data_IF_013659561629
#
_entry.id   IF_013659561629
#
_cell.length_a   1.000
_cell.length_b   1.000
_cell.length_c   1.000
_cell.angle_alpha   90.00
_cell.angle_beta   90.00
_cell.angle_gamma   90.00
#
_symmetry.space_group_name_H-M   'P 1'
#
loop_
_entity.id
_entity.type
_entity.pdbx_description
1 polymer ?
#
# COMPACT_ATOMS: atom_id res chain seq x y z
N UNK A 1 17.09 6.16 17.85
CA UNK A 1 16.95 5.93 16.59
C UNK A 1 16.11 7.32 16.43
N UNK A 2 16.39 8.41 16.06
CA UNK A 2 15.36 9.45 15.62
C UNK A 2 14.61 9.08 14.47
N UNK A 3 13.34 9.18 13.89
CA UNK A 3 13.13 9.00 12.62
C UNK A 3 12.73 10.28 12.42
N UNK A 4 13.46 9.91 10.77
CA UNK A 4 13.36 11.58 9.88
C UNK A 4 11.79 12.13 9.85
N UNK A 5 11.53 13.35 9.84
CA UNK A 5 10.40 13.70 9.85
C UNK A 5 9.45 13.66 8.54
N UNK A 6 8.50 13.03 8.42
CA UNK A 6 7.56 12.79 7.59
C UNK A 6 7.59 14.71 6.75
N UNK A 7 7.69 14.61 5.22
CA UNK A 7 7.55 15.78 4.96
C UNK A 7 6.87 15.01 3.54
N UNK A 8 5.45 15.66 3.56
CA UNK A 8 4.13 15.51 2.39
C UNK A 8 5.00 16.65 1.82
N UNK A 9 5.38 16.46 0.70
CA UNK A 9 5.32 17.69 -0.29
C UNK A 9 4.57 17.62 -1.50
N UNK A 10 3.09 17.09 -0.96
CA UNK A 10 2.21 16.69 -2.32
C UNK A 10 1.02 17.98 -1.71
N UNK A 11 0.91 19.26 -0.99
CA UNK A 11 -0.56 19.82 -1.41
C UNK A 11 0.23 21.63 -1.11
N UNK A 12 0.45 22.14 -2.37
CA UNK A 12 0.78 23.61 -2.56
C UNK A 12 -0.87 23.64 -3.49
N UNK A 13 -1.62 23.73 -2.65
CA UNK A 13 -2.69 24.30 -3.90
C UNK A 13 -2.37 26.20 -4.35
N UNK A 14 -2.10 26.39 -5.88
CA UNK A 14 -1.39 27.68 -5.73
C UNK A 14 -2.97 28.97 -5.96
N UNK A 15 -3.02 29.43 -5.28
CA UNK A 15 -3.79 30.88 -5.09
C UNK A 15 -4.05 31.38 -6.72
N UNK A 16 -5.51 31.29 -7.34
CA UNK A 16 -5.37 31.50 -8.80
C UNK A 16 -5.78 32.67 -8.57
N UNK A 17 -5.21 33.51 -9.42
CA UNK A 17 -5.18 35.12 -9.31
C UNK A 17 -6.19 35.07 -10.97
N UNK A 18 -6.87 35.96 -11.03
CA UNK A 18 -7.69 36.03 -12.25
C UNK A 18 -7.30 36.46 -13.21
N UNK A 19 -6.93 35.34 -13.69
CA UNK A 19 -6.39 36.05 -15.60
C UNK A 19 -8.06 35.69 -16.65
N UNK A 20 -8.32 36.90 -17.47
CA UNK A 20 -9.40 37.09 -18.38
C UNK A 20 -9.95 35.61 -18.96
N UNK A 21 -10.98 35.50 -18.97
CA UNK A 21 -11.65 34.34 -19.43
C UNK A 21 -11.76 34.31 -20.85
N UNK A 22 -11.35 34.97 -21.74
CA UNK A 22 -10.34 34.72 -22.88
C UNK A 22 -9.26 33.87 -23.36
N UNK A 23 -8.29 34.40 -22.15
CA UNK A 23 -6.87 33.64 -22.66
C UNK A 23 -6.49 32.45 -21.49
N UNK A 24 -8.55 32.04 -20.49
CA UNK A 24 -8.06 31.10 -19.83
C UNK A 24 -8.35 29.46 -21.14
N UNK A 25 -9.16 30.15 -22.42
CA UNK A 25 -9.46 29.15 -23.53
C UNK A 25 -7.99 28.47 -24.29
N UNK A 26 -7.36 29.99 -24.64
CA UNK A 26 -6.12 29.36 -25.33
C UNK A 26 -5.02 28.43 -24.24
N UNK A 27 -4.55 28.94 -23.16
CA UNK A 27 -4.13 28.58 -22.46
C UNK A 27 -4.48 27.23 -21.98
N UNK A 28 -5.72 26.66 -21.98
CA UNK A 28 -6.39 25.03 -21.66
C UNK A 28 -6.02 24.59 -23.13
N UNK A 29 -6.10 25.08 -24.44
CA UNK A 29 -6.13 23.85 -25.48
C UNK A 29 -4.24 23.88 -25.50
N UNK A 30 -3.83 25.00 -25.33
CA UNK A 30 -2.06 24.71 -25.79
C UNK A 30 -1.78 23.78 -24.28
N UNK A 31 -1.79 24.01 -22.65
CA UNK A 31 -1.54 22.85 -22.00
C UNK A 31 -1.89 21.69 -22.08
N UNK A 32 -3.46 21.34 -22.40
CA UNK A 32 -3.99 20.23 -22.94
C UNK A 32 -3.19 19.56 -23.88
N UNK A 33 -2.95 20.22 -25.08
CA UNK A 33 -1.79 19.91 -26.20
C UNK A 33 -0.31 18.98 -25.42
N UNK A 34 0.12 19.94 -24.98
CA UNK A 34 1.14 19.79 -24.12
C UNK A 34 1.26 18.08 -23.40
N UNK A 35 0.44 18.32 -22.34
CA UNK A 35 0.04 17.37 -21.41
C UNK A 35 -0.16 15.88 -22.35
N UNK A 36 -0.95 16.24 -23.28
CA UNK A 36 -1.43 14.76 -24.39
C UNK A 36 0.05 14.37 -24.99
N UNK A 37 0.88 15.11 -25.67
CA UNK A 37 2.46 14.52 -26.11
C UNK A 37 3.35 14.30 -25.07
N UNK A 38 3.00 14.86 -23.93
CA UNK A 38 3.72 14.08 -22.29
C UNK A 38 3.30 12.79 -22.07
N UNK A 39 2.08 12.57 -22.13
CA UNK A 39 1.25 10.98 -21.95
C UNK A 39 1.69 10.24 -23.38
N UNK A 40 1.69 10.91 -24.58
CA UNK A 40 1.77 10.20 -25.52
C UNK A 40 3.43 9.63 -25.64
N UNK A 41 4.24 10.42 -24.90
CA UNK A 41 5.80 10.33 -25.01
C UNK A 41 6.20 9.14 -23.90
N UNK A 42 4.77 9.30 -22.73
CA UNK A 42 4.99 8.38 -21.23
C UNK A 42 4.45 6.84 -21.74
N UNK A 43 3.70 6.87 -22.59
CA UNK A 43 3.20 5.34 -23.25
C UNK A 43 4.06 4.92 -23.89
N UNK A 44 4.86 5.25 -24.48
CA UNK A 44 6.33 5.00 -25.51
C UNK A 44 7.29 4.39 -24.93
N UNK A 45 7.86 5.73 -24.16
CA UNK A 45 8.51 5.20 -22.77
C UNK A 45 8.55 3.70 -22.04
N UNK A 46 7.32 3.76 -21.88
CA UNK A 46 6.67 2.54 -20.97
C UNK A 46 6.47 1.31 -21.67
N UNK A 47 5.77 1.26 -22.92
CA UNK A 47 6.04 0.40 -24.09
C UNK A 47 7.52 -0.43 -24.47
N UNK A 48 8.92 0.95 -24.18
CA UNK A 48 10.17 -0.01 -24.15
C UNK A 48 10.63 0.14 -22.92
N UNK A 49 10.13 -0.09 -21.77
CA UNK A 49 10.45 -0.25 -20.68
C UNK A 49 10.34 -1.66 -20.73
N UNK A 50 9.07 -2.11 -20.67
CA UNK A 50 8.25 -3.39 -20.84
C UNK A 50 8.92 -4.08 -21.74
N UNK A 51 9.12 -3.81 -23.08
CA UNK A 51 9.57 -4.40 -23.89
C UNK A 51 11.13 -5.53 -23.32
N UNK A 52 11.56 -4.23 -23.24
CA UNK A 52 13.04 -4.50 -22.59
C UNK A 52 13.24 -5.52 -21.55
N UNK A 53 12.12 -5.26 -20.53
CA UNK A 53 12.33 -5.81 -19.33
C UNK A 53 11.84 -7.49 -19.12
N UNK A 54 10.88 -7.69 -20.54
CA UNK A 54 10.33 -8.91 -20.51
C UNK A 54 11.48 -9.84 -21.00
N UNK A 55 12.28 -8.94 -22.17
CA UNK A 55 13.37 -9.87 -23.24
C UNK A 55 14.18 -10.14 -22.22
N UNK A 56 14.75 -9.36 -20.94
CA UNK A 56 15.72 -9.27 -20.26
C UNK A 56 15.30 -10.34 -18.93
N UNK A 57 14.29 -10.38 -18.35
CA UNK A 57 13.84 -10.49 -17.07
C UNK A 57 12.12 -11.90 -17.49
N UNK A 58 11.91 -11.84 -18.63
CA UNK A 58 10.50 -12.86 -18.86
C UNK A 58 9.69 -12.01 -17.87
N UNK A 59 8.30 -12.90 -18.20
CA UNK A 59 6.83 -12.39 -17.95
C UNK A 59 6.76 -13.51 -15.94
N UNK A 60 6.63 -12.62 -15.45
CA UNK A 60 6.11 -13.37 -14.18
C UNK A 60 4.91 -13.50 -14.63
N UNK A 61 3.63 -14.68 -13.54
CA UNK A 61 2.20 -14.72 -13.49
C UNK A 61 2.09 -13.79 -12.62
N UNK A 62 2.58 -12.33 -12.13
CA UNK A 62 2.54 -11.84 -10.81
C UNK A 62 2.67 -12.40 -9.90
N UNK A 63 2.86 -12.02 -8.84
CA UNK A 63 2.74 -12.31 -7.26
C UNK A 63 1.58 -12.50 -7.16
N UNK A 64 0.50 -13.71 -6.71
CA UNK A 64 -0.45 -13.88 -6.29
C UNK A 64 -0.31 -13.14 -4.79
N UNK A 65 -1.31 -12.52 -4.98
CA UNK A 65 -2.13 -11.64 -3.40
C UNK A 65 -2.48 -12.22 -2.86
N UNK A 66 -1.16 -12.82 -1.76
CA UNK A 66 -1.73 -13.72 -1.05
C UNK A 66 -2.42 -12.95 -0.06
N UNK A 67 -3.99 -13.12 0.00
CA UNK A 67 -4.54 -12.57 0.66
C UNK A 67 -4.49 -12.75 2.27
N UNK A 68 -3.05 -11.85 2.71
CA UNK A 68 -2.63 -12.24 4.15
C UNK A 68 -3.42 -11.82 4.95
N UNK A 69 -3.92 -11.86 5.98
CA UNK A 69 -4.76 -11.63 7.41
C UNK A 69 -6.18 -10.97 7.28
N UNK A 70 -6.70 -10.68 6.39
CA UNK A 70 -7.95 -10.44 6.20
C UNK A 70 -9.15 -10.89 7.78
N UNK A 71 -8.46 -12.15 7.70
CA UNK A 71 -9.34 -12.74 9.06
C UNK A 71 -9.11 -12.43 10.05
N UNK A 72 -8.36 -11.40 10.59
CA UNK A 72 -8.22 -10.72 11.77
C UNK A 72 -8.77 -9.81 12.17
N UNK A 73 -9.24 -9.02 10.94
CA UNK A 73 -9.72 -7.30 9.98
C UNK A 73 -11.17 -7.00 11.29
N UNK A 74 -11.41 -7.17 12.24
CA UNK A 74 -12.36 -6.93 12.72
C UNK A 74 -13.26 -5.40 13.04
N UNK A 75 -14.06 -5.36 13.07
CA UNK A 75 -15.01 -3.71 13.21
C UNK A 75 -14.06 -2.54 14.16
N UNK A 76 -13.79 -3.71 15.73
CA UNK A 76 -13.30 -2.72 16.54
C UNK A 76 -11.90 -2.75 16.30
N UNK A 77 -11.11 -2.75 15.40
CA UNK A 77 -9.60 -2.81 14.94
C UNK A 77 -10.00 -1.89 13.85
N UNK A 78 -10.63 -1.52 12.97
CA UNK A 78 -11.03 -0.56 11.56
C UNK A 78 -11.78 0.58 12.80
N UNK A 79 -12.23 0.65 13.54
CA UNK A 79 -12.91 1.62 14.10
C UNK A 79 -11.54 1.89 15.20
N UNK A 80 -10.59 1.50 16.01
CA UNK A 80 -9.62 1.90 16.49
C UNK A 80 -8.75 2.91 16.04
N UNK A 81 -8.67 1.99 14.57
CA UNK A 81 -7.22 2.17 13.44
C UNK A 81 -7.87 3.49 13.12
N UNK A 82 -9.56 3.79 12.25
CA UNK A 82 -9.87 5.49 12.31
C UNK A 82 -9.42 6.62 12.90
N UNK A 83 -10.26 5.89 14.33
CA UNK A 83 -9.78 7.39 15.45
C UNK A 83 -8.39 7.86 15.39
N UNK A 84 -7.38 6.19 15.62
CA UNK A 84 -6.01 6.57 15.53
C UNK A 84 -5.38 7.64 14.57
N UNK A 85 -6.21 7.39 13.02
CA UNK A 85 -6.27 8.47 12.13
C UNK A 85 -6.49 9.88 11.86
N UNK A 86 -7.40 9.72 12.82
CA UNK A 86 -8.38 11.01 12.74
C UNK A 86 -7.20 11.88 14.41
N UNK A 87 -6.92 11.40 15.09
CA UNK A 87 -6.38 12.02 16.18
C UNK A 87 -4.76 12.60 15.81
N UNK A 88 -3.93 11.56 14.73
CA UNK A 88 -3.07 12.17 14.37
C UNK A 88 -3.35 12.89 13.17
N UNK A 89 -4.10 13.09 11.82
CA UNK A 89 -4.44 14.59 11.51
C UNK A 89 -4.75 16.15 12.02
N UNK A 90 -5.41 15.35 13.54
CA UNK A 90 -5.23 16.66 14.28
C UNK A 90 -4.35 17.35 15.13
N UNK A 91 -3.64 16.23 15.42
CA UNK A 91 -1.78 16.50 16.06
C UNK A 91 -1.10 17.09 14.73
N UNK A 92 -1.04 16.87 13.43
CA UNK A 92 -0.37 17.57 12.41
C UNK A 92 -0.65 18.68 12.20
N UNK A 93 -2.09 18.95 12.12
CA UNK A 93 -2.73 20.03 12.02
C UNK A 93 -2.09 21.43 12.82
N UNK A 94 -2.40 20.95 13.97
CA UNK A 94 -2.45 22.00 15.41
C UNK A 94 -0.85 22.17 15.82
N UNK A 95 -0.74 20.74 16.35
CA UNK A 95 0.87 20.42 16.89
C UNK A 95 1.42 20.84 18.33
N UNK A 96 -0.31 20.68 18.85
CA UNK A 96 -0.30 20.90 20.30
C UNK A 96 0.21 19.61 21.40
N UNK A 97 0.93 19.35 22.79
CA UNK A 97 1.04 18.70 23.25
C UNK A 97 -0.15 17.76 23.66
N UNK A 98 -1.38 18.44 23.95
CA UNK A 98 -2.55 17.98 24.27
C UNK A 98 -2.98 16.84 23.11
N UNK A 99 -2.84 16.64 21.72
CA UNK A 99 -3.29 16.25 20.98
C UNK A 99 -2.44 15.28 20.39
N UNK A 100 -0.68 15.38 20.95
CA UNK A 100 -0.18 14.39 20.65
C UNK A 100 -0.20 13.19 21.55
N UNK A 101 -1.06 13.94 23.12
CA UNK A 101 -0.95 13.21 23.82
C UNK A 101 -1.92 12.26 23.64
N UNK A 102 -3.15 12.84 23.15
CA UNK A 102 -4.42 12.20 22.42
C UNK A 102 -4.09 11.10 21.38
N UNK A 103 -3.00 11.49 20.81
CA UNK A 103 -2.75 10.57 19.58
C UNK A 103 -2.31 9.44 19.85
N UNK A 104 -1.13 9.44 20.85
CA UNK A 104 -0.67 8.25 22.00
C UNK A 104 -1.40 7.49 22.58
N UNK A 105 -2.82 7.50 23.22
CA UNK A 105 -3.43 7.15 23.57
C UNK A 105 -4.11 6.34 22.58
N UNK A 106 -4.90 7.12 21.80
CA UNK A 106 -5.79 6.17 20.13
C UNK A 106 -4.75 5.35 19.57
N UNK A 107 -3.27 5.49 19.65
CA UNK A 107 -2.37 4.93 19.00
C UNK A 107 -2.16 3.28 20.10
N UNK A 108 -1.96 3.43 21.81
CA UNK A 108 -1.91 1.90 22.22
C UNK A 108 -3.72 1.85 22.51
N UNK A 109 -4.64 2.12 22.05
CA UNK A 109 -6.29 1.27 21.81
C UNK A 109 -5.77 0.94 20.91
N UNK A 110 -5.60 1.61 19.35
CA UNK A 110 -5.51 0.93 18.45
C UNK A 110 -4.32 -0.68 18.21
N UNK A 111 -3.32 -0.57 19.31
CA UNK A 111 -2.55 -1.76 18.97
C UNK A 111 -3.02 -2.55 20.09
N UNK A 112 -3.72 -1.85 21.13
CA UNK A 112 -4.40 -3.47 21.99
C UNK A 112 -5.63 -3.85 21.10
N UNK A 113 -6.72 -3.57 20.24
CA UNK A 113 -7.59 -3.85 19.77
C UNK A 113 -6.72 -4.74 18.47
N UNK A 114 -5.78 -4.51 17.88
CA UNK A 114 -4.91 -5.41 17.16
C UNK A 114 -4.93 -6.20 17.73
N UNK A 115 -3.97 -6.44 18.71
CA UNK A 115 -3.15 -7.72 19.44
C UNK A 115 -4.51 -8.70 19.98
N UNK A 116 -5.65 -8.22 20.60
CA UNK A 116 -6.82 -8.64 21.27
C UNK A 116 -7.40 -9.50 19.96
N UNK A 117 -7.73 -8.80 18.76
CA UNK A 117 -7.85 -9.53 17.42
C UNK A 117 -7.15 -10.62 16.75
N UNK A 118 -5.82 -10.43 16.79
CA UNK A 118 -4.75 -11.51 16.44
C UNK A 118 -4.90 -12.47 17.33
N UNK A 119 -4.80 -12.32 18.70
CA UNK A 119 -4.66 -12.85 19.69
C UNK A 119 -5.96 -13.98 19.23
N UNK A 120 -7.36 -13.79 19.45
CA UNK A 120 -8.39 -14.31 19.28
C UNK A 120 -8.23 -15.31 18.06
N UNK A 121 -8.12 -14.97 16.92
CA UNK A 121 -7.60 -14.96 15.78
C UNK A 121 -6.74 -16.31 15.86
N UNK A 122 -5.76 -16.22 16.45
CA UNK A 122 -4.43 -17.23 16.30
C UNK A 122 -4.97 -18.35 17.39
N UNK A 123 -5.94 -18.11 18.62
CA UNK A 123 -6.62 -19.21 18.90
C UNK A 123 -7.84 -19.75 18.49
N UNK A 124 -8.26 -19.49 17.32
CA UNK A 124 -9.12 -20.34 16.35
C UNK A 124 -8.76 -20.81 15.64
N UNK A 125 -7.30 -20.25 15.13
CA UNK A 125 -6.68 -21.02 13.83
C UNK A 125 -5.83 -22.17 14.58
N UNK A 126 -5.63 -22.06 15.92
CA UNK A 126 -4.95 -23.06 16.91
C UNK A 126 -5.71 -24.48 17.30
N UNK A 127 -7.04 -24.10 17.07
CA UNK A 127 -8.15 -25.07 17.67
C UNK A 127 -8.66 -25.54 16.20
N UNK A 128 -8.47 -25.41 15.37
CA UNK A 128 -8.87 -25.99 13.90
C UNK A 128 -7.87 -27.13 13.69
N UNK A 129 -6.46 -26.61 14.18
CA UNK A 129 -5.29 -27.63 13.72
C UNK A 129 -5.41 -29.05 14.47
N UNK A 130 -6.08 -29.22 15.17
CA UNK A 130 -6.62 -30.03 15.98
C UNK A 130 -7.46 -31.22 15.37
N UNK A 131 -7.87 -30.53 14.19
CA UNK A 131 -9.04 -31.27 13.57
C UNK A 131 -8.19 -31.75 12.11
N UNK A 132 -8.76 -33.22 11.70
CA UNK A 132 -8.01 -33.51 10.09
C UNK A 132 -8.37 -32.53 9.06
N UNK A 133 -9.06 -30.98 9.69
CA UNK A 133 -9.57 -30.24 8.34
C UNK A 133 -8.21 -29.37 8.28
N UNK A 134 -7.80 -28.88 9.45
CA UNK A 134 -6.86 -27.83 9.90
C UNK A 134 -5.67 -28.71 9.60
N UNK A 135 -4.91 -29.12 9.80
CA UNK A 135 -3.75 -30.44 9.26
C UNK A 135 -3.61 -29.68 8.10
N UNK A 136 -4.85 -30.29 6.90
CA UNK A 136 -4.77 -29.97 5.17
C UNK A 136 -4.39 -28.33 4.99
N UNK A 137 -4.98 -27.71 5.91
CA UNK A 137 -4.56 -26.13 5.80
C UNK A 137 -3.39 -25.83 5.87
N UNK A 138 -2.61 -26.52 7.17
CA UNK A 138 -1.12 -26.14 6.87
C UNK A 138 -0.33 -26.75 5.61
N UNK A 139 -0.62 -27.65 5.39
CA UNK A 139 0.40 -28.32 4.00
C UNK A 139 -0.20 -27.50 2.64
N UNK A 140 -1.67 -27.64 2.35
CA UNK A 140 -1.87 -26.23 2.10
C UNK A 140 -1.17 -24.50 1.58
N UNK A 141 -0.89 -24.20 3.00
CA UNK A 141 -0.24 -22.78 3.16
C UNK A 141 1.11 -22.89 3.13
N UNK A 142 1.91 -24.50 3.21
CA UNK A 142 3.17 -24.73 2.80
C UNK A 142 3.50 -24.66 1.37
N UNK A 143 2.57 -25.47 0.55
CA UNK A 143 2.41 -25.47 -0.79
C UNK A 143 2.07 -23.97 -1.20
N UNK A 144 1.55 -23.60 -1.09
CA UNK A 144 1.32 -21.89 -1.64
C UNK A 144 2.68 -21.25 -1.49
N UNK A 145 3.13 -21.14 -0.22
CA UNK A 145 4.40 -20.77 0.47
C UNK A 145 5.69 -21.31 -0.91
N UNK A 146 5.57 -22.44 -1.16
CA UNK A 146 6.37 -23.12 -1.96
C UNK A 146 6.68 -22.48 -3.81
N UNK A 147 5.05 -22.32 -3.98
CA UNK A 147 4.76 -21.97 -4.87
C UNK A 147 5.82 -20.20 -5.62
N UNK A 148 4.94 -19.73 -4.39
CA UNK A 148 5.18 -18.16 -4.27
C UNK A 148 7.08 -17.83 -4.49
N UNK A 149 7.51 -18.94 -3.99
CA UNK A 149 8.74 -18.61 -3.88
C UNK A 149 9.30 -19.27 -5.60
N UNK A 150 8.97 -20.59 -5.83
CA UNK A 150 9.35 -20.71 -7.39
C UNK A 150 9.30 -19.73 -8.04
N UNK A 151 8.39 -18.48 -8.32
CA UNK A 151 8.29 -17.65 -9.07
C UNK A 151 9.55 -16.52 -8.60
N UNK A 152 9.65 -16.05 -7.70
CA UNK A 152 11.02 -15.48 -7.41
C UNK A 152 12.52 -16.55 -7.86
N UNK A 153 12.51 -17.34 -7.35
CA UNK A 153 13.76 -18.57 -7.86
C UNK A 153 13.93 -18.19 -9.37
N UNK A 154 12.75 -18.96 -10.25
CA UNK A 154 12.87 -18.97 -11.53
C UNK A 154 13.42 -17.34 -12.40
N UNK A 155 13.30 -16.23 -11.93
CA UNK A 155 13.56 -14.88 -12.65
C UNK A 155 15.12 -14.82 -11.66
N UNK A 156 15.31 -15.15 -10.59
CA UNK A 156 16.75 -14.89 -10.29
C UNK A 156 17.50 -16.12 -10.65
N UNK A 157 17.02 -17.01 -11.66
CA UNK A 157 17.87 -18.18 -12.12
C UNK A 157 18.63 -17.59 -13.41
N UNK A 158 17.39 -17.17 -13.78
CA UNK A 158 17.69 -16.23 -16.00
C UNK A 158 18.17 -15.41 -15.82
N UNK A 159 18.56 -14.42 -14.98
CA UNK A 159 19.76 -13.62 -14.42
C UNK A 159 21.19 -14.25 -14.03
N UNK A 160 21.45 -15.36 -13.94
CA UNK A 160 22.75 -16.16 -14.06
C UNK A 160 23.28 -16.67 -14.52
N UNK A 161 22.62 -16.91 -16.11
CA UNK A 161 22.38 -17.00 -17.47
C UNK A 161 22.77 -16.65 -18.59
N UNK A 162 22.99 -15.42 -18.21
CA UNK A 162 23.87 -14.25 -19.04
C UNK A 162 24.79 -13.89 -19.02
#
# INVERSE_FOLDING_TARGET
MKRKPYNDTSRVIPKELEIKETEKGIFIYTSLGLVIKANEKWIDLKGVLLSTAEEVCGTSKGGKKIDKETWWWSEEVQTSIKKKKEAFKNWQREGTDQLKELYKEKKKEAERAVAKAKKEGYKEWYENLDTREGEKTIYKIAKQRAEAKRDIIIIISCRANV
#
